data_IF_990701474373
#
_entry.id   IF_990701474373
#
_cell.length_a   1.000
_cell.length_b   1.000
_cell.length_c   1.000
_cell.angle_alpha   90.00
_cell.angle_beta   90.00
_cell.angle_gamma   90.00
#
_symmetry.space_group_name_H-M   'P 1'
#
loop_
_entity.id
_entity.type
_entity.pdbx_description
1 polymer ?
#
# COMPACT_ATOMS: atom_id res chain seq x y z
N UNK A 1 20.67 -8.21 18.56
CA UNK A 1 20.70 -8.25 17.08
C UNK A 1 19.34 -7.33 16.60
N UNK A 2 19.24 -7.41 15.49
CA UNK A 2 18.28 -6.21 14.77
C UNK A 2 16.95 -6.70 15.37
N UNK A 3 16.37 -7.73 15.88
CA UNK A 3 15.37 -8.00 16.32
C UNK A 3 15.25 -7.55 17.86
N UNK A 4 16.12 -7.40 18.44
CA UNK A 4 16.34 -6.85 19.98
C UNK A 4 16.35 -5.22 20.16
N UNK A 5 16.85 -4.84 18.91
CA UNK A 5 16.94 -3.27 18.69
C UNK A 5 14.84 -2.79 18.24
N UNK A 6 14.91 -3.38 17.47
CA UNK A 6 13.62 -3.24 17.13
C UNK A 6 12.59 -3.06 18.16
N UNK A 7 12.85 -4.56 19.01
CA UNK A 7 11.97 -4.81 20.39
C UNK A 7 12.00 -3.60 21.12
N UNK A 8 13.24 -3.19 21.82
CA UNK A 8 13.30 -1.94 22.32
C UNK A 8 13.46 -0.91 22.04
N UNK A 9 13.36 -0.53 21.16
CA UNK A 9 12.80 1.20 19.89
C UNK A 9 11.61 1.13 20.11
N UNK A 10 10.33 0.23 19.82
CA UNK A 10 9.20 -0.16 19.39
C UNK A 10 8.53 -0.90 20.32
N UNK A 11 8.69 -0.62 21.57
CA UNK A 11 8.53 -1.72 22.55
C UNK A 11 6.59 -1.74 22.70
N UNK A 12 5.88 -0.77 22.25
CA UNK A 12 4.36 -0.58 22.11
C UNK A 12 3.36 -1.44 20.80
N UNK A 13 4.53 -2.23 20.21
CA UNK A 13 4.35 -2.95 18.96
C UNK A 13 5.01 -4.71 19.00
N UNK A 14 4.47 -5.15 18.84
CA UNK A 14 4.36 -6.97 18.80
C UNK A 14 4.87 -6.81 18.22
N UNK A 15 7.11 -7.29 18.03
CA UNK A 15 7.73 -7.54 16.88
C UNK A 15 8.26 -9.13 16.89
N UNK A 16 7.57 -10.24 15.98
CA UNK A 16 7.85 -11.47 15.79
C UNK A 16 7.43 -12.33 16.97
N UNK A 17 6.63 -11.66 17.80
CA UNK A 17 5.54 -12.76 18.14
C UNK A 17 4.57 -13.28 17.82
N UNK A 18 4.34 -14.59 17.64
CA UNK A 18 3.58 -14.66 17.31
C UNK A 18 1.87 -14.72 18.48
N UNK A 19 0.73 -14.64 17.74
CA UNK A 19 -0.33 -14.89 19.10
C UNK A 19 -0.35 -15.71 19.85
N UNK A 20 -0.79 -16.19 20.76
CA UNK A 20 -1.34 -17.49 21.41
C UNK A 20 -2.48 -17.49 21.40
N UNK A 21 -3.23 -17.40 20.09
CA UNK A 21 -4.82 -17.27 19.82
C UNK A 21 -4.80 -17.44 18.43
N UNK A 22 -5.86 -18.15 17.65
CA UNK A 22 -6.75 -18.30 16.57
C UNK A 22 -6.37 -16.87 15.77
N UNK A 23 -5.43 -17.57 14.68
CA UNK A 23 -5.12 -16.30 13.84
C UNK A 23 -5.00 -16.17 12.81
N UNK A 24 -5.19 -14.69 11.80
CA UNK A 24 -5.32 -14.38 10.15
C UNK A 24 -3.99 -14.34 9.92
N UNK A 25 -3.54 -14.77 8.62
CA UNK A 25 -2.37 -14.77 8.31
C UNK A 25 -2.33 -14.52 6.67
N UNK A 26 -1.66 -13.01 6.58
CA UNK A 26 -1.83 -12.55 5.43
C UNK A 26 -0.60 -12.22 4.43
N UNK A 27 -0.26 -12.59 3.14
CA UNK A 27 0.79 -12.46 2.03
C UNK A 27 0.60 -11.38 1.81
N UNK A 28 1.98 -10.00 2.79
CA UNK A 28 2.04 -8.82 2.26
C UNK A 28 2.52 -8.19 1.03
N UNK A 29 2.63 -9.24 -0.03
CA UNK A 29 2.82 -8.84 -1.25
C UNK A 29 1.39 -9.16 -2.34
N UNK A 30 0.51 -9.20 -1.62
CA UNK A 30 -0.70 -9.07 -2.58
C UNK A 30 -1.77 -7.91 -1.98
N UNK A 31 -2.33 -7.57 -3.12
CA UNK A 31 -3.13 -6.30 -3.39
C UNK A 31 -4.59 -6.84 -2.61
N UNK A 32 -4.58 -6.56 -1.23
CA UNK A 32 -5.68 -7.01 -0.66
C UNK A 32 -6.94 -6.27 -1.00
N UNK A 33 -8.28 -6.59 -1.36
CA UNK A 33 -9.40 -5.68 -1.35
C UNK A 33 -10.60 -6.36 -0.46
N UNK A 34 -11.80 -5.23 -0.13
CA UNK A 34 -12.50 -6.27 1.17
C UNK A 34 -13.27 -7.35 0.92
N UNK A 35 -13.21 -7.49 -0.39
CA UNK A 35 -14.23 -9.34 -0.87
C UNK A 35 -12.72 -9.92 -0.46
N UNK A 36 -11.82 -9.92 -0.92
CA UNK A 36 -10.67 -11.22 -0.54
C UNK A 36 -10.44 -11.19 1.16
N UNK A 37 -10.48 -10.11 1.52
CA UNK A 37 -10.48 -9.95 3.31
C UNK A 37 -11.29 -11.01 3.83
N UNK A 38 -12.65 -10.29 3.50
CA UNK A 38 -13.80 -11.12 4.14
C UNK A 38 -13.64 -12.51 4.06
N UNK A 39 -13.30 -12.67 2.53
CA UNK A 39 -13.44 -14.29 2.47
C UNK A 39 -12.60 -15.19 2.94
N UNK A 40 -11.44 -14.44 3.44
CA UNK A 40 -10.21 -15.39 4.28
C UNK A 40 -11.11 -14.83 6.01
N UNK A 41 -11.49 -14.05 6.61
CA UNK A 41 -12.07 -13.84 7.50
C UNK A 41 -13.21 -15.16 7.85
N UNK A 42 -14.06 -15.02 6.83
CA UNK A 42 -15.47 -15.71 6.92
C UNK A 42 -15.15 -17.54 6.71
N UNK A 43 -13.98 -17.86 6.60
CA UNK A 43 -13.71 -18.88 6.12
C UNK A 43 -12.82 -19.52 7.27
N UNK A 44 -13.13 -20.01 8.23
CA UNK A 44 -12.18 -20.96 9.54
C UNK A 44 -11.72 -21.95 9.17
N UNK A 45 -10.53 -22.25 9.34
CA UNK A 45 -9.24 -23.48 9.41
C UNK A 45 -9.06 -23.46 8.26
N UNK A 46 -9.08 -22.68 6.83
CA UNK A 46 -8.51 -22.49 5.71
C UNK A 46 -7.52 -21.73 5.56
N UNK A 47 -6.87 -22.01 4.60
CA UNK A 47 -5.20 -21.73 3.83
C UNK A 47 -5.85 -21.60 2.10
N UNK A 48 -5.76 -20.25 1.81
CA UNK A 48 -5.62 -19.85 0.55
C UNK A 48 -4.69 -19.60 -0.57
N UNK A 49 -4.67 -20.45 -1.59
CA UNK A 49 -3.72 -20.56 -2.88
C UNK A 49 -3.66 -20.14 -3.88
N UNK A 50 -2.68 -19.40 -4.08
CA UNK A 50 -2.91 -18.84 -6.17
C UNK A 50 -1.51 -19.36 -6.63
N UNK A 51 -1.66 -19.96 -7.49
CA UNK A 51 -0.24 -20.87 -8.58
C UNK A 51 0.89 -21.10 -7.60
N UNK A 52 0.22 -22.12 -6.54
CA UNK A 52 1.52 -22.43 -5.39
C UNK A 52 2.03 -21.05 -4.86
N UNK A 53 1.04 -20.26 -4.66
CA UNK A 53 1.97 -19.09 -3.78
C UNK A 53 0.59 -19.36 -2.29
N UNK A 54 1.41 -19.01 -1.23
CA UNK A 54 0.24 -19.26 -0.43
C UNK A 54 -0.29 -17.34 -0.36
N UNK A 55 -1.63 -17.14 -0.36
CA UNK A 55 -1.88 -15.99 0.06
C UNK A 55 -2.49 -15.44 1.20
N UNK A 56 -2.98 -16.48 1.64
CA UNK A 56 -3.37 -16.01 2.92
C UNK A 56 -3.98 -17.31 3.84
N UNK A 57 -4.32 -17.40 5.33
CA UNK A 57 -4.85 -18.43 6.17
C UNK A 57 -6.15 -18.07 7.01
N UNK A 58 -6.85 -18.64 7.72
CA UNK A 58 -7.62 -18.32 8.80
C UNK A 58 -7.39 -19.77 9.91
N UNK A 59 -6.62 -19.49 10.59
CA UNK A 59 -5.93 -21.07 11.51
C UNK A 59 -6.34 -21.42 12.62
N UNK A 60 -6.75 -21.81 13.13
CA UNK A 60 -6.68 -22.13 14.83
C UNK A 60 -5.63 -22.50 15.30
N UNK A 61 -5.67 -22.61 16.60
CA UNK A 61 -4.50 -22.00 17.03
C UNK A 61 -3.29 -23.80 17.37
N UNK A 62 -4.39 -25.00 17.42
CA UNK A 62 -3.63 -25.98 17.21
C UNK A 62 -2.54 -25.98 15.71
N UNK A 63 -3.71 -25.61 14.62
CA UNK A 63 -3.29 -25.92 13.57
C UNK A 63 -1.70 -24.58 13.09
N UNK A 64 -1.84 -23.52 13.69
CA UNK A 64 -0.77 -22.47 14.12
C UNK A 64 0.35 -23.24 14.15
N UNK A 65 0.23 -23.73 15.77
CA UNK A 65 1.25 -24.51 16.14
C UNK A 65 2.49 -25.30 15.27
N UNK A 66 1.00 -26.48 14.76
CA UNK A 66 1.40 -27.35 13.82
C UNK A 66 2.34 -27.30 12.54
N UNK A 67 1.81 -25.30 11.64
CA UNK A 67 2.44 -25.14 10.73
C UNK A 67 3.64 -24.45 11.03
N UNK A 68 3.90 -23.90 12.06
CA UNK A 68 4.97 -23.17 12.56
C UNK A 68 6.03 -24.39 13.04
N UNK A 69 5.59 -25.69 13.35
CA UNK A 69 6.87 -26.50 13.93
C UNK A 69 7.45 -26.88 12.66
N UNK A 70 6.28 -27.13 10.75
CA UNK A 70 6.89 -27.49 10.82
C UNK A 70 7.28 -26.74 9.60
N UNK A 71 8.03 -25.23 9.97
CA UNK A 71 8.79 -24.35 9.36
C UNK A 71 7.93 -22.95 8.82
N UNK A 72 6.62 -23.43 9.25
CA UNK A 72 5.44 -22.01 8.81
C UNK A 72 5.55 -21.83 7.47
N UNK A 73 5.11 -20.42 6.97
CA UNK A 73 4.82 -19.98 5.77
C UNK A 73 5.94 -20.43 4.51
N UNK A 74 7.28 -20.33 4.63
CA UNK A 74 8.23 -20.83 4.39
C UNK A 74 8.02 -21.97 3.70
N UNK A 75 7.11 -23.33 4.25
CA UNK A 75 6.88 -24.64 3.28
C UNK A 75 5.79 -24.88 2.38
N UNK A 76 5.93 -25.64 1.76
CA UNK A 76 4.32 -26.48 1.49
C UNK A 76 3.64 -26.92 2.46
N UNK A 77 4.07 -27.25 3.69
CA UNK A 77 3.40 -27.69 5.19
C UNK A 77 1.89 -26.98 4.91
N UNK A 78 0.47 -28.39 4.78
CA UNK A 78 -0.59 -27.58 4.93
C UNK A 78 -0.77 -28.39 6.04
N UNK A 79 -0.89 -27.50 7.73
CA UNK A 79 -1.75 -27.88 8.67
C UNK A 79 -2.86 -28.58 8.06
N UNK A 80 -3.72 -29.32 9.15
CA UNK A 80 -4.99 -30.17 8.63
C UNK A 80 -6.42 -29.31 8.64
N UNK A 81 -5.86 -28.17 7.85
CA UNK A 81 -6.96 -27.03 6.97
C UNK A 81 -7.20 -27.32 5.49
N UNK A 82 -8.60 -26.63 5.57
CA UNK A 82 -9.01 -26.66 4.23
C UNK A 82 -8.04 -25.73 2.92
N UNK A 83 -7.76 -26.77 2.03
CA UNK A 83 -7.32 -25.84 1.07
C UNK A 83 -8.17 -24.99 -0.16
N UNK A 84 -8.06 -23.98 -0.31
CA UNK A 84 -8.83 -23.01 -1.15
C UNK A 84 -7.91 -22.59 -1.97
N UNK A 85 -8.31 -22.67 -3.09
CA UNK A 85 -7.58 -22.33 -4.86
C UNK A 85 -8.32 -20.75 -5.10
N UNK A 86 -7.33 -19.74 -5.04
CA UNK A 86 -8.07 -18.78 -5.90
C UNK A 86 -7.87 -18.51 -6.83
N UNK A 87 -8.54 -17.64 -8.09
CA UNK A 87 -8.21 -17.29 -9.03
C UNK A 87 -7.60 -15.74 -9.33
N UNK A 88 -7.22 -15.38 -10.51
CA UNK A 88 -7.51 -13.52 -10.51
C UNK A 88 -6.69 -12.98 -9.41
N UNK A 89 -5.45 -13.24 -8.19
CA UNK A 89 -5.39 -12.60 -7.30
C UNK A 89 -4.01 -11.64 -8.31
N UNK A 90 -4.18 -10.58 -7.53
CA UNK A 90 -2.89 -9.33 -8.46
C UNK A 90 -1.82 -9.62 -6.80
N UNK A 91 -0.52 -9.89 -7.56
CA UNK A 91 0.79 -10.23 -6.81
C UNK A 91 1.80 -9.03 -6.61
N UNK A 92 2.71 -8.39 -5.96
CA UNK A 92 3.56 -7.42 -6.37
C UNK A 92 4.75 -8.33 -6.18
N UNK A 93 5.74 -8.74 -7.35
CA UNK A 93 6.91 -9.28 -7.83
C UNK A 93 8.16 -8.42 -7.28
N UNK A 94 8.30 -7.47 -8.16
CA UNK A 94 8.97 -6.44 -7.65
C UNK A 94 8.29 -5.43 -7.25
N UNK A 95 9.51 -4.38 -7.50
CA UNK A 95 9.57 -3.01 -6.55
C UNK A 95 8.60 -1.90 -7.54
N UNK A 96 8.60 -2.41 -8.89
CA UNK A 96 8.20 -1.49 -10.08
C UNK A 96 6.43 -1.92 -10.75
N UNK A 97 6.14 -3.34 -9.67
CA UNK A 97 4.86 -3.48 -10.07
C UNK A 97 4.23 -2.54 -9.37
N UNK A 98 4.66 -1.38 -8.40
CA UNK A 98 3.54 -0.65 -7.71
C UNK A 98 3.32 0.52 -9.04
N UNK A 99 4.30 0.98 -9.61
CA UNK A 99 4.75 1.81 -10.57
C UNK A 99 3.09 1.20 -11.69
N UNK A 100 2.70 0.47 -12.14
CA UNK A 100 1.93 -0.33 -12.89
C UNK A 100 0.59 -0.29 -12.07
N UNK A 101 0.57 -0.05 -10.83
CA UNK A 101 -1.23 0.14 -10.25
C UNK A 101 -1.54 1.64 -9.90
N UNK A 102 -0.60 2.25 -10.03
CA UNK A 102 -0.91 3.62 -9.83
C UNK A 102 -2.28 4.45 -10.19
N UNK A 103 -2.75 4.02 -11.78
CA UNK A 103 -3.83 4.59 -12.48
C UNK A 103 -5.26 3.81 -11.69
N UNK A 104 -4.93 2.56 -11.50
CA UNK A 104 -6.13 1.42 -10.68
C UNK A 104 -6.38 2.01 -9.42
N UNK A 105 -5.17 2.03 -8.98
CA UNK A 105 -5.19 2.67 -7.05
C UNK A 105 -5.99 4.04 -6.85
N UNK A 106 -5.61 4.99 -8.16
CA UNK A 106 -5.73 6.24 -7.79
C UNK A 106 -7.53 6.08 -8.51
N UNK A 107 -7.93 5.66 -9.12
CA UNK A 107 -9.41 5.42 -9.49
C UNK A 107 -10.22 4.62 -7.95
N UNK A 108 -9.49 4.20 -7.19
CA UNK A 108 -10.52 3.60 -6.17
C UNK A 108 -10.28 4.49 -5.33
N UNK A 109 -9.72 5.32 -5.05
CA UNK A 109 -10.45 6.45 -4.30
C UNK A 109 -11.47 7.12 -3.76
N UNK A 110 -11.69 7.21 -2.54
CA UNK A 110 -13.12 7.36 -2.37
C UNK A 110 -13.22 9.30 -2.22
N UNK A 111 -13.37 10.05 -3.25
CA UNK A 111 -13.07 11.65 -3.36
C UNK A 111 -14.13 12.72 -2.50
N UNK A 112 -15.26 11.36 -2.05
CA UNK A 112 -16.42 12.96 -1.28
C UNK A 112 -15.66 13.53 -0.33
N UNK A 113 -14.35 13.30 -0.01
CA UNK A 113 -13.68 13.84 1.00
C UNK A 113 -12.94 15.26 0.88
N UNK A 114 -12.15 14.69 -0.95
CA UNK A 114 -11.17 15.33 -1.31
C UNK A 114 -11.58 16.81 -1.51
N UNK A 115 -11.18 18.21 -1.22
CA UNK A 115 -11.07 19.93 -1.61
C UNK A 115 -10.41 19.88 -2.86
N UNK A 116 -10.73 20.03 -3.57
CA UNK A 116 -10.07 20.85 -4.87
C UNK A 116 -10.20 22.51 -4.60
N UNK A 117 -9.67 23.01 -3.39
CA UNK A 117 -9.81 24.49 -2.99
C UNK A 117 -9.49 25.16 -4.56
N UNK A 118 -10.24 26.18 -5.46
CA UNK A 118 -10.06 26.65 -6.30
C UNK A 118 -8.31 27.38 -6.23
N UNK A 119 -7.84 26.52 -6.60
CA UNK A 119 -5.78 27.72 -6.26
C UNK A 119 -5.75 28.27 -7.84
N UNK A 120 -5.76 29.42 -7.16
CA UNK A 120 -5.44 30.29 -8.11
C UNK A 120 -4.17 30.09 -8.95
N UNK A 121 -4.15 29.99 -10.18
CA UNK A 121 -2.32 29.64 -11.11
C UNK A 121 -2.34 28.74 -10.86
N UNK A 122 -2.87 27.33 -11.07
CA UNK A 122 -2.49 26.38 -10.70
C UNK A 122 -2.99 25.73 -11.85
N UNK A 123 -2.59 25.15 -13.20
CA UNK A 123 -2.86 24.05 -14.03
C UNK A 123 -3.42 22.60 -13.82
N UNK A 124 -4.66 22.32 -13.93
CA UNK A 124 -4.64 20.91 -13.30
C UNK A 124 -5.19 20.13 -14.78
N UNK A 125 -4.51 19.61 -15.00
CA UNK A 125 -5.33 18.14 -16.45
C UNK A 125 -5.46 16.86 -15.93
N UNK A 126 -6.57 16.67 -16.08
CA UNK A 126 -7.97 15.31 -15.51
C UNK A 126 -7.57 14.59 -17.14
N UNK A 127 -6.67 14.61 -18.06
CA UNK A 127 -7.24 14.48 -19.39
C UNK A 127 -7.01 12.57 -19.67
N UNK A 128 -5.98 12.32 -18.71
CA UNK A 128 -5.54 11.07 -18.62
C UNK A 128 -6.19 10.21 -17.20
N UNK A 129 -6.71 10.91 -15.91
CA UNK A 129 -7.04 10.35 -15.26
C UNK A 129 -7.55 11.71 -13.74
N UNK A 130 -7.86 11.06 -12.71
CA UNK A 130 -8.23 12.10 -12.13
C UNK A 130 -6.93 12.86 -11.00
N UNK A 131 -6.86 13.90 -10.74
CA UNK A 131 -5.85 14.70 -9.50
C UNK A 131 -6.67 14.87 -8.16
N UNK A 132 -6.29 13.92 -7.40
CA UNK A 132 -6.90 14.07 -5.98
C UNK A 132 -5.87 14.59 -5.13
N UNK A 133 -5.51 16.01 -4.33
CA UNK A 133 -5.23 16.04 -3.27
C UNK A 133 -5.85 16.55 -1.72
N UNK A 134 -4.95 15.66 -1.32
CA UNK A 134 -5.73 15.83 0.43
C UNK A 134 -5.41 17.00 1.26
N UNK A 135 -6.66 17.06 1.71
CA UNK A 135 -6.57 18.73 2.90
C UNK A 135 -5.10 19.09 3.26
N UNK A 136 -5.26 20.24 4.16
CA UNK A 136 -3.89 20.93 4.37
C UNK A 136 -2.40 20.86 4.07
N UNK A 137 -2.76 20.12 2.71
CA UNK A 137 -1.78 20.29 1.46
C UNK A 137 -1.39 21.61 -0.01
N UNK A 138 -0.60 22.17 0.51
CA UNK A 138 -0.05 23.76 0.02
C UNK A 138 0.39 23.09 -1.41
N UNK A 139 0.06 23.89 -2.22
CA UNK A 139 0.12 23.88 -3.84
C UNK A 139 0.70 25.07 -3.80
N UNK A 140 2.05 25.45 -4.29
CA UNK A 140 2.36 26.67 -4.74
C UNK A 140 2.12 27.35 -6.28
N UNK A 141 1.79 28.76 -6.78
CA UNK A 141 1.74 29.03 -8.09
C UNK A 141 2.43 28.28 -9.19
N UNK A 142 1.58 28.48 -10.16
CA UNK A 142 2.11 27.88 -11.38
C UNK A 142 3.02 26.37 -11.88
N UNK A 143 2.49 25.65 -10.83
CA UNK A 143 2.33 24.50 -10.50
C UNK A 143 1.50 23.80 -11.88
N UNK A 144 2.05 22.45 -12.11
CA UNK A 144 1.22 22.07 -13.16
C UNK A 144 0.96 20.48 -12.69
N UNK A 145 -0.51 19.95 -12.94
CA UNK A 145 -0.53 18.54 -12.02
C UNK A 145 -1.54 17.79 -13.56
N UNK A 146 -0.76 17.13 -13.67
CA UNK A 146 -1.06 15.96 -15.15
C UNK A 146 -1.85 14.84 -14.70
N UNK A 147 -2.93 14.52 -14.33
CA UNK A 147 -3.65 12.99 -13.69
C UNK A 147 -3.19 11.48 -14.62
N UNK A 148 -3.13 10.24 -14.00
CA UNK A 148 -3.59 10.20 -12.41
C UNK A 148 -2.60 10.88 -11.58
N UNK A 149 -2.84 11.89 -10.49
CA UNK A 149 -1.86 12.01 -9.70
C UNK A 149 -2.69 11.99 -7.93
N UNK A 150 -2.14 11.31 -7.29
CA UNK A 150 -2.47 12.22 -5.49
C UNK A 150 -1.46 12.14 -4.98
N UNK A 151 -1.91 13.53 -3.94
CA UNK A 151 -1.09 14.10 -3.48
C UNK A 151 -1.56 14.27 -1.90
N UNK A 152 -1.29 13.13 -1.32
CA UNK A 152 -1.53 13.09 0.74
C UNK A 152 -0.86 14.60 1.23
N UNK A 153 -1.97 14.01 2.52
CA UNK A 153 -2.17 15.68 3.32
C UNK A 153 -1.32 16.09 3.68
N UNK A 154 -0.71 16.95 4.36
CA UNK A 154 0.12 18.10 4.70
C UNK A 154 1.08 17.98 3.67
N UNK A 155 1.02 18.45 2.65
CA UNK A 155 2.44 18.02 1.89
C UNK A 155 2.67 19.60 1.16
N UNK A 156 3.39 20.03 0.70
CA UNK A 156 4.26 21.05 0.18
C UNK A 156 4.28 21.16 -1.62
N UNK A 157 3.91 21.51 -2.29
CA UNK A 157 4.44 21.26 -3.74
C UNK A 157 4.94 23.04 -3.87
N UNK A 158 6.10 22.75 -4.09
CA UNK A 158 6.74 24.43 -5.02
C UNK A 158 6.55 24.80 -5.72
N UNK A 159 6.37 26.32 -6.07
CA UNK A 159 6.35 26.81 -7.71
C UNK A 159 6.58 26.15 -8.56
N UNK A 160 5.63 26.30 -9.73
CA UNK A 160 6.67 25.87 -10.81
C UNK A 160 6.72 24.39 -11.25
N UNK A 161 6.16 23.61 -10.18
CA UNK A 161 6.28 21.81 -10.15
C UNK A 161 5.60 21.04 -11.63
N UNK A 162 5.88 20.41 -12.06
CA UNK A 162 5.50 19.47 -12.95
C UNK A 162 5.04 18.08 -12.45
N UNK A 163 3.68 18.02 -11.99
CA UNK A 163 3.89 16.00 -11.33
C UNK A 163 2.55 15.73 -12.54
N UNK A 164 3.31 14.40 -13.03
CA UNK A 164 2.27 13.64 -13.80
C UNK A 164 2.55 11.89 -13.37
N UNK A 165 1.02 11.05 -13.63
CA UNK A 165 1.41 10.08 -13.34
C UNK A 165 2.20 9.60 -11.92
N UNK A 166 1.42 10.22 -10.80
CA UNK A 166 2.27 9.90 -9.57
C UNK A 166 1.42 9.92 -8.52
N UNK A 167 2.04 9.38 -7.38
CA UNK A 167 1.82 9.70 -5.91
C UNK A 167 2.52 10.26 -5.07
N UNK A 168 2.14 10.62 -4.39
CA UNK A 168 2.74 11.34 -3.32
C UNK A 168 1.87 11.42 -1.96
N UNK A 169 3.00 10.42 -1.14
CA UNK A 169 2.67 10.29 0.38
C UNK A 169 2.27 11.31 1.47
N UNK A 170 2.22 11.44 2.63
CA UNK A 170 1.77 12.68 3.16
C UNK A 170 3.31 13.08 3.60
N UNK A 171 2.97 14.45 3.93
CA UNK A 171 3.90 14.92 4.73
C UNK A 171 5.09 15.05 3.44
N UNK A 172 4.82 15.29 2.70
CA UNK A 172 6.09 15.48 1.52
C UNK A 172 6.53 16.94 1.18
N UNK A 173 7.55 17.35 0.68
CA UNK A 173 8.09 18.54 0.06
C UNK A 173 8.90 17.92 -1.30
N UNK A 174 8.31 18.43 -2.53
CA UNK A 174 8.18 18.34 -3.75
C UNK A 174 8.57 19.35 -4.73
N UNK A 175 9.65 19.98 -5.56
CA UNK A 175 10.22 20.62 -6.21
C UNK A 175 10.03 20.05 -7.31
N UNK A 176 9.94 20.76 -8.57
CA UNK A 176 10.50 20.39 -10.26
C UNK A 176 9.80 19.48 -10.70
N UNK A 177 10.19 19.04 -11.33
CA UNK A 177 9.39 17.59 -12.44
C UNK A 177 9.71 16.24 -11.53
N UNK A 178 8.36 15.58 -11.73
CA UNK A 178 7.94 14.35 -10.81
C UNK A 178 7.01 13.85 -11.97
N UNK A 179 7.39 12.54 -12.60
CA UNK A 179 6.36 11.99 -13.36
C UNK A 179 6.98 10.10 -13.07
N UNK A 180 6.14 9.56 -13.24
CA UNK A 180 5.66 8.00 -13.09
C UNK A 180 6.40 7.64 -11.71
N UNK A 181 5.88 7.83 -10.39
CA UNK A 181 6.86 7.93 -9.19
C UNK A 181 6.12 8.13 -7.87
N UNK A 182 6.34 6.98 -7.02
CA UNK A 182 5.33 6.79 -5.40
C UNK A 182 6.53 7.25 -4.38
N UNK A 183 6.33 8.42 -4.04
CA UNK A 183 7.20 8.87 -2.87
C UNK A 183 6.13 8.68 -1.16
N UNK A 184 6.95 7.79 -0.81
CA UNK A 184 6.66 7.36 0.22
C UNK A 184 6.31 8.60 1.43
N UNK A 185 5.44 8.92 2.58
CA UNK A 185 5.69 9.88 3.30
C UNK A 185 6.86 10.48 4.08
N UNK A 186 6.93 11.65 4.08
CA UNK A 186 8.34 12.30 5.05
C UNK A 186 9.23 12.22 3.99
N UNK A 187 8.93 12.60 2.91
CA UNK A 187 10.14 12.26 1.39
C UNK A 187 10.10 13.76 1.27
N UNK A 188 11.39 14.02 1.01
CA UNK A 188 11.75 15.42 0.18
C UNK A 188 12.31 15.72 -0.83
N UNK A 189 12.14 15.66 -1.71
CA UNK A 189 12.60 16.17 -3.34
C UNK A 189 12.52 17.79 -3.74
N UNK A 190 13.59 18.80 -3.35
CA UNK A 190 13.75 20.01 -3.66
C UNK A 190 13.78 20.59 -4.70
N UNK A 191 14.03 20.62 -5.80
CA UNK A 191 14.37 20.99 -6.86
C UNK A 191 14.72 19.54 -7.82
N UNK A 192 14.81 20.10 -9.09
CA UNK A 192 15.20 19.18 -10.37
C UNK A 192 16.56 18.72 -10.00
N UNK A 193 16.57 17.30 -9.97
CA UNK A 193 17.83 15.86 -9.74
C UNK A 193 17.98 16.13 -11.01
N UNK A 194 19.60 15.79 -10.86
CA UNK A 194 20.01 15.22 -12.03
C UNK A 194 20.65 13.79 -11.39
#
# INVERSE_FOLDING_TARGET
>A
NLVTLVKSKYNQYRVNEIPNEDSIWLNARVIWDKNLINKIIDSESSIFIYDNILIGANLKRPQVDEWLDAGGPTTMFHPSAKICNLNNISIVNYLWDFLNMIDESIAEIDTSETRIEQYDSIMIDESNGPVIIDKDTIIEPFTYLSGPVYIGNNCLISSHSKIKNSVIGPFCKIGGEVSGSIFQGFSNKVHDGH
#
